data_IF_981779124589
#
_entry.id   IF_981779124589
#
_cell.length_a   1.000
_cell.length_b   1.000
_cell.length_c   1.000
_cell.angle_alpha   90.00
_cell.angle_beta   90.00
_cell.angle_gamma   90.00
#
_symmetry.space_group_name_H-M   'P 1'
#
loop_
_entity.id
_entity.type
_entity.pdbx_description
1 polymer ?
#
# COMPACT_ATOMS: atom_id res chain seq x y z
N UNK A 1 82.92 67.15 -35.62
CA UNK A 1 81.62 67.88 -34.57
C UNK A 1 80.67 67.40 -36.08
N UNK A 2 79.50 67.01 -35.79
CA UNK A 2 78.43 66.78 -34.18
C UNK A 2 77.95 65.37 -34.21
N UNK A 3 77.95 64.26 -33.25
CA UNK A 3 77.25 64.68 -31.79
C UNK A 3 75.88 64.13 -32.67
N UNK A 4 75.81 62.85 -31.42
CA UNK A 4 74.53 61.72 -31.05
C UNK A 4 73.31 62.24 -31.37
N UNK A 5 72.13 61.25 -31.52
CA UNK A 5 71.04 60.96 -30.88
C UNK A 5 70.65 59.35 -30.55
N UNK A 6 70.65 58.88 -29.95
CA UNK A 6 69.56 57.78 -29.83
C UNK A 6 68.21 57.88 -29.39
N UNK A 7 67.32 57.19 -30.56
CA UNK A 7 66.30 56.94 -29.80
C UNK A 7 66.00 55.52 -30.03
N UNK A 8 65.55 54.66 -28.91
CA UNK A 8 65.22 53.93 -28.63
C UNK A 8 64.20 53.59 -28.92
N UNK A 9 63.46 53.00 -30.04
CA UNK A 9 61.68 52.64 -30.55
C UNK A 9 61.70 51.21 -29.96
N UNK A 10 61.19 51.50 -28.29
CA UNK A 10 60.83 50.46 -27.10
C UNK A 10 59.62 49.99 -28.26
N UNK A 11 59.47 48.95 -28.64
CA UNK A 11 58.35 48.15 -29.06
C UNK A 11 57.66 47.58 -28.35
N UNK A 12 56.30 47.74 -27.63
CA UNK A 12 55.13 46.98 -26.81
C UNK A 12 54.85 45.98 -27.60
N UNK A 13 55.48 44.79 -27.31
CA UNK A 13 54.51 43.78 -27.10
C UNK A 13 53.33 43.83 -26.64
N UNK A 14 52.54 43.03 -27.84
CA UNK A 14 50.98 42.47 -27.77
C UNK A 14 51.35 41.62 -26.50
N UNK A 15 50.34 42.68 -24.92
CA UNK A 15 49.74 41.41 -24.04
C UNK A 15 49.04 40.73 -24.11
N UNK A 16 49.73 39.49 -24.27
CA UNK A 16 49.10 38.26 -24.42
C UNK A 16 47.80 38.05 -23.33
N UNK A 17 46.79 38.40 -23.71
CA UNK A 17 45.83 38.56 -22.49
C UNK A 17 45.18 36.69 -22.22
N UNK A 18 46.15 35.99 -21.36
CA UNK A 18 46.13 34.87 -20.95
C UNK A 18 44.74 34.93 -20.30
N UNK A 19 43.96 34.21 -20.66
CA UNK A 19 42.34 33.54 -20.16
C UNK A 19 42.89 32.53 -19.33
N UNK A 20 43.40 32.74 -18.27
CA UNK A 20 42.95 31.76 -16.96
C UNK A 20 41.77 30.78 -17.34
N UNK A 21 41.70 29.34 -17.66
CA UNK A 21 40.50 28.91 -17.29
C UNK A 21 40.14 29.02 -15.99
N UNK A 22 39.17 29.76 -16.00
CA UNK A 22 38.55 29.79 -13.96
C UNK A 22 37.97 28.41 -13.73
N UNK A 23 39.01 27.79 -13.27
CA UNK A 23 39.70 26.42 -12.25
C UNK A 23 38.10 26.78 -11.15
N UNK A 24 36.80 26.18 -11.70
CA UNK A 24 35.65 25.91 -10.79
C UNK A 24 36.26 24.97 -9.83
N UNK A 25 36.01 25.03 -8.13
CA UNK A 25 36.36 24.73 -7.22
C UNK A 25 35.27 23.72 -6.98
N UNK A 26 35.67 21.93 -7.10
CA UNK A 26 34.82 21.32 -6.93
C UNK A 26 33.99 21.04 -5.55
N UNK A 27 32.65 20.78 -5.94
CA UNK A 27 31.34 20.76 -4.88
C UNK A 27 31.27 22.39 -4.30
N UNK A 28 31.42 23.04 -5.03
CA UNK A 28 31.20 24.45 -4.39
C UNK A 28 29.93 25.11 -5.00
N UNK A 29 28.99 24.53 -5.50
CA UNK A 29 27.87 24.46 -5.99
C UNK A 29 26.85 23.98 -5.17
N UNK A 30 25.67 24.84 -5.05
CA UNK A 30 24.36 24.57 -4.16
C UNK A 30 23.50 23.92 -5.15
N UNK A 31 22.63 23.48 -4.29
CA UNK A 31 21.05 22.82 -5.22
C UNK A 31 20.34 23.90 -5.37
N UNK A 32 20.14 24.99 -5.32
CA UNK A 32 19.67 26.32 -5.54
C UNK A 32 19.86 27.31 -6.51
N UNK A 33 21.64 26.65 -7.15
CA UNK A 33 22.28 27.74 -7.83
C UNK A 33 21.50 27.72 -9.60
N UNK A 34 21.68 29.11 -10.00
CA UNK A 34 21.09 29.29 -11.22
C UNK A 34 21.50 28.17 -12.10
N UNK A 35 22.60 27.40 -12.73
CA UNK A 35 22.79 26.64 -13.63
C UNK A 35 22.75 25.14 -12.97
N UNK A 36 22.12 25.12 -11.90
CA UNK A 36 21.61 23.77 -11.98
C UNK A 36 19.90 23.81 -11.94
N UNK A 37 19.33 24.93 -13.03
CA UNK A 37 17.88 24.99 -12.92
C UNK A 37 17.53 24.09 -13.61
N UNK A 38 18.32 23.72 -14.94
CA UNK A 38 17.59 22.71 -15.86
C UNK A 38 17.31 21.17 -15.19
N UNK A 39 18.78 20.75 -14.45
CA UNK A 39 18.81 19.46 -13.88
C UNK A 39 17.70 19.21 -12.97
N UNK A 40 17.51 20.33 -11.73
CA UNK A 40 16.11 20.46 -11.37
C UNK A 40 14.94 20.33 -11.57
N UNK A 41 14.62 21.34 -13.06
CA UNK A 41 13.46 20.69 -13.45
C UNK A 41 13.67 19.16 -13.80
N UNK A 42 14.60 18.59 -14.81
CA UNK A 42 14.54 17.06 -15.12
C UNK A 42 13.90 16.45 -13.76
N UNK A 43 14.82 16.34 -12.91
CA UNK A 43 14.92 15.90 -11.30
C UNK A 43 13.40 15.95 -10.89
N UNK A 44 12.52 16.92 -10.63
CA UNK A 44 11.28 17.10 -10.20
C UNK A 44 10.41 17.20 -10.66
N UNK A 45 10.74 17.07 -12.36
CA UNK A 45 9.58 16.05 -13.21
C UNK A 45 9.36 14.97 -13.01
N UNK A 46 10.42 13.80 -13.17
CA UNK A 46 10.71 12.71 -12.77
C UNK A 46 10.19 12.73 -11.25
N UNK A 47 10.09 13.34 -10.43
CA UNK A 47 10.17 12.53 -8.81
C UNK A 47 8.50 12.81 -9.11
N UNK A 48 7.72 13.81 -9.32
CA UNK A 48 6.51 14.57 -9.45
C UNK A 48 5.96 13.45 -10.47
N UNK A 49 6.21 12.84 -11.33
CA UNK A 49 5.28 11.88 -12.25
C UNK A 49 5.52 10.46 -11.87
N UNK A 50 6.34 10.09 -11.27
CA UNK A 50 6.67 9.04 -10.13
C UNK A 50 6.02 8.93 -9.25
N UNK A 51 5.57 9.94 -8.22
CA UNK A 51 4.48 9.95 -7.25
C UNK A 51 3.40 10.35 -7.77
N UNK A 52 3.16 10.77 -8.72
CA UNK A 52 1.42 10.72 -8.96
C UNK A 52 0.90 9.15 -9.56
N UNK A 53 1.76 8.66 -10.09
CA UNK A 53 1.60 7.23 -10.65
C UNK A 53 1.65 6.56 -9.61
N UNK A 54 2.31 6.27 -8.75
CA UNK A 54 1.99 5.72 -7.39
C UNK A 54 0.81 6.18 -6.63
N UNK A 55 0.50 7.48 -6.38
CA UNK A 55 -0.97 7.94 -6.15
C UNK A 55 -2.68 6.97 -7.21
N UNK A 56 -2.28 7.23 -8.36
CA UNK A 56 -3.14 6.46 -9.19
C UNK A 56 -3.08 5.25 -9.11
N UNK A 57 -1.88 4.75 -8.89
CA UNK A 57 -2.22 3.17 -8.50
C UNK A 57 -2.57 2.65 -6.87
N UNK A 58 -2.66 3.56 -6.16
CA UNK A 58 -2.98 3.22 -4.75
C UNK A 58 -4.61 3.36 -4.81
N UNK A 59 -5.03 4.35 -5.40
CA UNK A 59 -6.44 5.23 -5.75
C UNK A 59 -7.10 4.68 -6.41
N UNK A 60 -6.72 3.38 -7.29
CA UNK A 60 -7.34 2.50 -8.46
C UNK A 60 -7.33 1.69 -7.53
N UNK A 61 -6.60 0.57 -6.39
CA UNK A 61 -6.91 -0.35 -6.09
C UNK A 61 -7.62 0.06 -4.46
N UNK A 62 -7.50 1.08 -3.92
CA UNK A 62 -8.47 1.12 -2.78
C UNK A 62 -10.03 1.39 -3.60
N UNK A 63 -10.04 1.97 -4.55
CA UNK A 63 -11.23 2.15 -4.78
C UNK A 63 -11.82 0.84 -4.83
N UNK A 64 -10.84 -0.21 -5.79
CA UNK A 64 -11.42 -1.52 -6.20
C UNK A 64 -12.12 -2.07 -4.64
N UNK A 65 -11.29 -2.20 -3.94
CA UNK A 65 -11.12 -2.75 -2.60
C UNK A 65 -12.77 -1.83 -1.62
N UNK A 66 -12.85 -0.79 -1.35
CA UNK A 66 -13.93 -0.32 -1.20
C UNK A 66 -15.30 -0.79 -2.16
N UNK A 67 -14.86 -0.81 -2.91
CA UNK A 67 -16.39 -1.20 -4.42
C UNK A 67 -16.97 -2.40 -3.41
N UNK A 68 -16.01 -3.45 -3.32
CA UNK A 68 -16.03 -4.70 -2.76
C UNK A 68 -16.59 -4.99 -1.28
N UNK A 69 -16.29 -3.85 -0.60
CA UNK A 69 -17.13 -4.16 0.91
C UNK A 69 -18.38 -3.46 1.13
N UNK A 70 -18.84 -2.40 -0.63
CA UNK A 70 -20.06 -1.79 -0.27
C UNK A 70 -21.16 -2.59 -0.29
N UNK A 71 -21.59 -4.06 -0.32
CA UNK A 71 -22.28 -4.78 -0.23
C UNK A 71 -22.22 -6.24 0.24
N UNK A 72 -21.29 -6.11 1.08
CA UNK A 72 -21.00 -7.19 2.04
C UNK A 72 -22.08 -7.46 2.92
N UNK A 73 -22.46 -8.53 2.87
CA UNK A 73 -22.68 -10.01 2.49
C UNK A 73 -23.27 -10.18 1.24
N UNK A 74 -22.94 -10.37 -0.02
CA UNK A 74 -23.53 -10.75 -0.66
C UNK A 74 -24.03 -12.41 -0.86
N UNK A 75 -23.99 -13.13 0.05
CA UNK A 75 -24.17 -14.63 0.69
C UNK A 75 -24.51 -14.86 2.03
N UNK A 76 -25.71 -15.05 2.85
CA UNK A 76 -25.32 -15.25 4.56
C UNK A 76 -24.37 -16.12 4.75
N UNK A 77 -23.80 -16.00 5.99
CA UNK A 77 -22.73 -17.39 6.39
C UNK A 77 -23.49 -18.01 6.84
N UNK A 78 -22.58 -19.76 6.42
CA UNK A 78 -23.46 -20.82 7.13
C UNK A 78 -22.81 -20.71 8.19
N UNK A 79 -23.91 -21.26 9.19
CA UNK A 79 -23.60 -21.29 10.90
C UNK A 79 -24.70 -22.86 11.03
N UNK A 80 -24.01 -23.34 12.08
CA UNK A 80 -24.26 -24.95 12.12
C UNK A 80 -25.16 -24.87 13.94
N UNK A 81 -25.99 -25.45 13.95
CA UNK A 81 -27.06 -25.87 15.25
C UNK A 81 -27.13 -26.80 15.55
N UNK A 82 -26.30 -27.70 16.84
CA UNK A 82 -26.16 -28.95 17.20
C UNK A 82 -26.48 -29.46 18.41
N UNK A 83 -27.75 -30.09 18.84
CA UNK A 83 -28.34 -30.52 19.79
C UNK A 83 -27.72 -31.96 20.42
N UNK A 84 -26.89 -31.82 21.22
CA UNK A 84 -26.31 -32.83 22.47
C UNK A 84 -26.62 -33.49 23.13
N UNK A 85 -28.08 -32.69 23.67
CA UNK A 85 -28.99 -33.14 24.98
C UNK A 85 -29.74 -33.80 24.62
N UNK A 86 -30.52 -33.39 23.76
CA UNK A 86 -31.97 -33.37 22.90
C UNK A 86 -32.69 -33.04 23.52
N UNK A 87 -32.42 -32.26 24.55
CA UNK A 87 -33.31 -31.28 25.26
C UNK A 87 -34.33 -30.28 24.71
N UNK A 88 -35.23 -29.88 25.71
CA UNK A 88 -36.38 -29.57 25.18
C UNK A 88 -35.89 -28.19 24.43
N UNK A 89 -35.17 -27.46 25.09
CA UNK A 89 -33.87 -26.07 24.75
C UNK A 89 -33.10 -26.02 23.64
N UNK A 90 -32.60 -27.00 23.45
CA UNK A 90 -31.95 -27.53 22.43
C UNK A 90 -33.05 -27.75 20.83
N UNK A 91 -33.84 -28.43 21.07
CA UNK A 91 -34.91 -28.59 20.02
C UNK A 91 -35.59 -27.32 20.10
N UNK A 92 -36.03 -26.57 20.86
CA UNK A 92 -36.50 -25.58 20.34
C UNK A 92 -35.73 -24.54 19.61
N UNK A 93 -34.49 -24.24 20.19
CA UNK A 93 -33.40 -22.99 19.30
C UNK A 93 -33.13 -24.46 17.80
N UNK A 94 -33.12 -25.55 17.41
CA UNK A 94 -32.83 -25.88 16.56
C UNK A 94 -33.97 -25.96 15.55
N UNK A 95 -35.41 -25.99 16.23
CA UNK A 95 -36.42 -26.04 15.23
C UNK A 95 -36.63 -24.30 14.62
N UNK A 96 -36.36 -23.01 15.99
CA UNK A 96 -36.23 -21.87 15.36
C UNK A 96 -35.66 -21.09 14.76
N UNK A 97 -34.00 -21.78 14.76
CA UNK A 97 -33.26 -21.14 13.79
C UNK A 97 -33.45 -21.89 12.41
N UNK A 98 -33.58 -23.21 11.97
CA UNK A 98 -33.83 -23.42 10.93
C UNK A 98 -35.14 -23.05 9.99
N UNK A 99 -35.99 -22.70 10.85
CA UNK A 99 -37.02 -22.41 10.37
C UNK A 99 -37.12 -20.94 10.19
N UNK A 100 -36.00 -19.75 10.55
CA UNK A 100 -35.42 -18.38 10.75
C UNK A 100 -35.04 -18.23 9.57
N UNK A 101 -35.53 -16.81 8.16
CA UNK A 101 -34.66 -16.82 7.29
C UNK A 101 -34.21 -15.43 7.59
N UNK A 102 -34.25 -14.77 8.76
CA UNK A 102 -34.05 -13.52 9.78
C UNK A 102 -32.95 -13.40 9.59
N UNK A 103 -31.54 -12.72 9.42
CA UNK A 103 -30.46 -12.55 9.69
C UNK A 103 -29.57 -12.99 8.30
N UNK A 104 -28.18 -12.69 8.61
CA UNK A 104 -27.10 -12.58 7.62
C UNK A 104 -26.23 -14.33 7.89
N UNK A 105 -26.96 -14.78 8.46
CA UNK A 105 -26.44 -16.54 9.03
C UNK A 105 -27.44 -17.48 8.57
N UNK A 106 -27.06 -18.54 7.59
CA UNK A 106 -28.10 -19.82 7.27
C UNK A 106 -27.67 -20.59 8.82
N UNK A 107 -28.93 -20.74 8.89
CA UNK A 107 -28.14 -22.16 10.27
C UNK A 107 -28.58 -23.66 9.70
N UNK A 108 -27.83 -24.19 9.92
CA UNK A 108 -28.50 -25.55 9.26
C UNK A 108 -28.15 -26.46 10.22
N UNK A 109 -29.07 -27.37 10.97
CA UNK A 109 -28.93 -28.73 12.00
C UNK A 109 -28.21 -29.72 11.45
N UNK A 110 -27.65 -30.18 12.37
CA UNK A 110 -26.28 -30.88 12.18
C UNK A 110 -26.27 -32.22 13.33
N UNK A 111 -26.30 -33.45 13.20
CA UNK A 111 -26.61 -34.41 14.31
C UNK A 111 -25.13 -34.31 15.19
N UNK A 112 -25.93 -34.39 16.35
CA UNK A 112 -24.32 -34.57 17.31
C UNK A 112 -23.82 -35.83 17.00
N UNK A 113 -24.08 -36.69 16.51
CA UNK A 113 -23.56 -38.08 16.11
C UNK A 113 -22.56 -38.26 15.09
N UNK A 114 -22.15 -37.01 14.64
CA UNK A 114 -21.18 -36.52 13.69
C UNK A 114 -19.68 -36.09 14.62
N UNK A 115 -20.04 -35.61 15.54
CA UNK A 115 -18.88 -35.31 16.80
C UNK A 115 -18.65 -36.81 17.58
N UNK A 116 -17.50 -37.11 17.69
CA UNK A 116 -17.59 -38.59 18.69
C UNK A 116 -17.21 -38.08 19.62
N UNK A 117 -16.17 -36.79 19.87
CA UNK A 117 -15.82 -36.00 20.93
C UNK A 117 -16.10 -34.66 21.35
N UNK A 118 -17.73 -34.95 20.60
CA UNK A 118 -18.78 -33.68 21.21
C UNK A 118 -17.99 -32.14 21.15
N UNK A 119 -18.38 -31.66 22.02
CA UNK A 119 -18.00 -29.90 21.90
C UNK A 119 -16.94 -29.46 21.22
N UNK A 120 -15.31 -30.51 21.50
CA UNK A 120 -14.20 -30.19 21.44
C UNK A 120 -13.73 -30.57 20.20
N UNK A 121 -14.81 -31.44 19.25
CA UNK A 121 -14.79 -31.51 17.90
C UNK A 121 -15.12 -30.31 17.13
N UNK A 122 -16.58 -30.02 17.56
CA UNK A 122 -17.40 -28.74 17.20
C UNK A 122 -16.41 -27.84 17.28
N UNK A 123 -15.56 -27.13 18.01
CA UNK A 123 -14.78 -26.16 18.20
C UNK A 123 -13.44 -26.20 17.08
N UNK A 124 -13.19 -27.55 17.22
CA UNK A 124 -12.13 -28.21 16.74
C UNK A 124 -12.51 -27.41 14.86
N UNK A 125 -13.60 -28.25 14.51
CA UNK A 125 -14.37 -27.62 12.97
C UNK A 125 -14.93 -26.66 13.04
N UNK A 126 -15.08 -25.39 13.73
CA UNK A 126 -15.36 -24.35 13.44
C UNK A 126 -13.70 -23.56 13.57
N UNK A 127 -12.89 -24.12 14.27
CA UNK A 127 -11.69 -23.37 13.78
C UNK A 127 -10.91 -23.47 12.28
N UNK A 128 -11.15 -24.86 12.26
CA UNK A 128 -10.62 -25.08 10.89
C UNK A 128 -12.03 -24.52 9.60
N UNK A 129 -12.59 -23.92 9.96
CA UNK A 129 -13.31 -22.98 9.28
C UNK A 129 -14.32 -24.21 7.95
N UNK A 130 -14.81 -25.13 8.75
CA UNK A 130 -15.60 -25.66 9.04
C UNK A 130 -17.23 -25.32 8.58
N UNK A 131 -17.43 -24.51 9.37
CA UNK A 131 -18.78 -23.55 9.45
C UNK A 131 -17.89 -21.93 10.08
N UNK A 132 -18.43 -21.08 10.23
CA UNK A 132 -18.43 -19.96 10.66
C UNK A 132 -19.04 -19.25 12.08
N UNK A 133 -19.91 -20.30 12.32
CA UNK A 133 -20.53 -20.09 13.62
C UNK A 133 -21.27 -21.69 14.16
N UNK A 134 -21.17 -21.79 15.25
CA UNK A 134 -21.92 -23.05 15.75
C UNK A 134 -22.26 -22.39 17.29
N UNK A 135 -23.60 -23.00 17.41
CA UNK A 135 -24.66 -23.13 18.61
C UNK A 135 -24.62 -25.03 18.84
N UNK A 136 -24.33 -24.70 20.02
CA UNK A 136 -24.76 -26.08 20.73
C UNK A 136 -25.69 -25.94 22.21
N UNK A 137 -26.12 -26.90 22.84
CA UNK A 137 -26.63 -27.24 23.70
C UNK A 137 -26.23 -28.42 23.96
N UNK A 138 -25.71 -28.42 25.58
CA UNK A 138 -25.06 -29.83 25.91
C UNK A 138 -25.64 -29.80 27.41
#
# INVERSE_FOLDING_TARGET
MSAQSTLTERSAAPSVVSVEPVSEKPFSKKFFDKENAEARGAYLKVLIAGTFAIIIVVFTVFSIFWGSLWKTPVRNLEGWVVDFDGGLVGQTVTRALSSSHAGKVTWTPVSADRFRDGLNELATDVREQRTWVAIASA
#
